data_IF_604808380301
#
_entry.id   IF_604808380301
#
_cell.length_a   1.000
_cell.length_b   1.000
_cell.length_c   1.000
_cell.angle_alpha   90.00
_cell.angle_beta   90.00
_cell.angle_gamma   90.00
#
_symmetry.space_group_name_H-M   'P 1'
#
loop_
_entity.id
_entity.type
_entity.pdbx_description
1 polymer ?
#
# COMPACT_ATOMS: atom_id res chain seq x y z
N UNK A 1 -3.41 15.30 -7.29
CA UNK A 1 -3.59 14.87 -8.52
C UNK A 1 -4.94 15.26 -8.78
N UNK A 2 -5.21 15.64 -9.78
CA UNK A 2 -6.43 16.53 -10.50
C UNK A 2 -7.30 15.44 -10.55
N UNK A 3 -8.75 15.57 -10.05
CA UNK A 3 -9.82 14.35 -10.16
C UNK A 3 -10.68 15.00 -10.16
N UNK A 4 -11.62 14.52 -11.51
CA UNK A 4 -13.07 14.65 -11.73
C UNK A 4 -14.35 13.87 -10.68
N UNK A 5 -14.56 14.93 -9.91
CA UNK A 5 -15.97 13.61 -9.18
C UNK A 5 -16.77 13.23 -9.81
N UNK A 6 -17.76 12.64 -8.88
CA UNK A 6 -18.89 11.85 -9.93
C UNK A 6 -19.85 12.98 -10.45
N UNK A 7 -20.09 14.36 -9.89
CA UNK A 7 -20.87 15.30 -10.05
C UNK A 7 -19.90 15.94 -11.43
N UNK A 8 -18.50 15.71 -11.96
CA UNK A 8 -17.93 16.78 -13.11
C UNK A 8 -17.20 17.62 -12.81
N UNK A 9 -17.09 18.10 -11.38
CA UNK A 9 -16.19 19.31 -10.87
C UNK A 9 -14.84 18.42 -10.39
N UNK A 10 -13.69 19.34 -11.10
CA UNK A 10 -12.93 18.88 -10.93
C UNK A 10 -11.97 19.75 -9.49
N UNK A 11 -11.18 18.84 -8.47
CA UNK A 11 -10.72 18.61 -7.23
C UNK A 11 -9.68 18.15 -7.92
N UNK A 12 -8.60 19.59 -6.90
CA UNK A 12 -7.50 18.90 -6.26
C UNK A 12 -7.18 18.13 -5.06
N UNK A 13 -7.00 16.71 -5.64
CA UNK A 13 -6.92 15.71 -3.87
C UNK A 13 -5.41 15.36 -3.71
N UNK A 14 -4.78 14.98 -2.46
CA UNK A 14 -3.60 14.92 -2.40
C UNK A 14 -3.82 13.50 -1.66
N UNK A 15 -2.93 12.17 -1.88
CA UNK A 15 -3.12 10.86 -1.72
C UNK A 15 -1.94 10.91 -0.59
N UNK A 16 -2.20 10.66 0.75
CA UNK A 16 -0.96 10.16 1.68
C UNK A 16 -1.14 8.64 1.62
N UNK A 17 0.02 7.34 0.58
CA UNK A 17 0.39 6.29 0.64
C UNK A 17 1.25 6.25 2.10
N UNK A 18 1.35 5.27 2.92
CA UNK A 18 2.28 4.73 3.63
C UNK A 18 2.48 3.45 3.47
N UNK A 19 3.49 3.14 3.36
CA UNK A 19 3.99 1.00 3.63
C UNK A 19 4.19 0.97 4.41
N UNK A 20 3.94 -0.37 5.08
CA UNK A 20 4.74 -0.82 6.28
C UNK A 20 4.51 -2.54 6.15
N UNK A 21 5.91 -2.91 6.11
CA UNK A 21 6.42 -4.03 6.20
C UNK A 21 6.25 -5.07 7.18
N UNK A 22 6.31 -4.22 8.24
CA UNK A 22 6.36 -4.88 9.78
C UNK A 22 5.60 -4.30 10.48
N UNK A 23 4.73 -4.92 11.67
CA UNK A 23 4.37 -4.21 12.50
C UNK A 23 4.94 -3.46 13.34
N UNK A 24 6.48 -3.78 13.58
CA UNK A 24 7.61 -2.48 14.27
C UNK A 24 6.87 -1.78 14.94
N UNK A 25 7.53 -0.60 15.79
CA UNK A 25 6.51 -0.32 17.28
C UNK A 25 5.03 0.41 17.37
N UNK A 26 4.02 -0.59 16.68
CA UNK A 26 3.06 0.05 16.73
C UNK A 26 2.74 1.28 16.56
N UNK A 27 3.70 1.95 16.08
CA UNK A 27 3.19 3.34 15.88
C UNK A 27 2.78 4.14 14.48
N UNK A 28 2.41 3.56 13.30
CA UNK A 28 1.79 2.95 12.22
C UNK A 28 0.73 4.55 12.30
N UNK A 29 -0.33 4.27 13.13
CA UNK A 29 -1.40 5.14 13.42
C UNK A 29 -0.90 6.52 13.92
N UNK A 30 -0.24 6.76 14.57
CA UNK A 30 0.45 8.15 14.91
C UNK A 30 1.25 8.86 13.65
N UNK A 31 2.16 8.16 13.04
CA UNK A 31 2.88 8.30 11.65
C UNK A 31 1.54 8.75 10.63
N UNK A 32 0.58 8.41 10.66
CA UNK A 32 -0.30 8.14 9.48
C UNK A 32 -1.02 9.79 9.89
N UNK A 33 -1.34 9.61 11.16
CA UNK A 33 -2.33 11.18 11.92
C UNK A 33 -0.90 12.54 11.62
N UNK A 34 0.51 12.37 12.08
CA UNK A 34 1.89 12.96 11.95
C UNK A 34 1.80 13.98 10.46
N UNK A 35 1.71 12.90 9.95
CA UNK A 35 2.38 13.36 8.36
C UNK A 35 0.64 13.49 7.14
N UNK A 36 -0.61 13.38 7.81
CA UNK A 36 -1.75 13.92 7.18
C UNK A 36 -1.67 14.79 7.70
N UNK A 37 -1.40 15.34 9.16
CA UNK A 37 -1.18 16.81 9.60
C UNK A 37 -0.40 17.77 9.24
N UNK A 38 0.82 17.45 8.92
CA UNK A 38 1.88 18.41 8.21
C UNK A 38 1.57 18.53 6.51
N UNK A 39 1.07 17.71 5.90
CA UNK A 39 0.46 17.63 4.60
C UNK A 39 -0.94 18.41 4.23
N UNK A 40 -1.88 18.77 5.05
CA UNK A 40 -2.68 19.52 5.48
C UNK A 40 -2.33 20.97 5.30
N UNK A 41 -1.45 20.91 6.75
CA UNK A 41 -0.71 22.53 6.97
C UNK A 41 -0.18 23.20 5.82
N UNK A 42 0.37 22.42 5.22
CA UNK A 42 1.14 22.70 4.17
C UNK A 42 0.19 23.25 2.81
N UNK A 43 -0.49 22.12 2.46
CA UNK A 43 -1.55 22.18 1.16
C UNK A 43 -2.82 23.06 1.00
N UNK A 44 -3.73 22.69 2.56
CA UNK A 44 -4.96 23.11 2.49
C UNK A 44 -5.82 22.53 1.65
N UNK A 45 -5.48 21.62 0.89
CA UNK A 45 -6.29 21.12 0.39
C UNK A 45 -7.06 19.26 0.93
N UNK A 46 -8.02 18.99 0.43
CA UNK A 46 -8.63 17.38 0.69
C UNK A 46 -7.09 16.60 0.30
N UNK A 47 -7.17 15.19 1.69
CA UNK A 47 -6.23 14.92 1.24
C UNK A 47 -6.89 13.03 2.17
N UNK A 48 -6.80 12.01 0.98
CA UNK A 48 -6.92 10.94 1.57
C UNK A 48 -5.50 10.42 2.12
N UNK A 49 -5.92 9.57 3.21
CA UNK A 49 -4.98 8.90 3.58
C UNK A 49 -4.95 6.76 3.57
N UNK A 50 -4.20 6.43 2.93
CA UNK A 50 -4.04 5.24 2.93
C UNK A 50 -2.80 3.99 3.36
N UNK A 51 -3.00 3.21 4.29
CA UNK A 51 -1.77 2.54 4.56
C UNK A 51 -1.90 1.07 3.59
N UNK A 52 -0.62 1.00 3.64
CA UNK A 52 -0.72 -0.54 2.56
C UNK A 52 0.46 -1.29 3.51
N UNK A 53 -0.36 -2.70 4.20
CA UNK A 53 0.11 -3.44 5.09
C UNK A 53 0.75 -4.60 4.34
N UNK A 54 2.16 -4.76 4.49
CA UNK A 54 2.61 -5.68 3.97
C UNK A 54 3.51 -6.62 5.10
N UNK A 55 2.73 -6.85 6.23
CA UNK A 55 3.29 -7.48 7.22
C UNK A 55 2.92 -8.70 7.40
N UNK A 56 3.38 -9.93 8.13
CA UNK A 56 3.22 -11.05 8.21
C UNK A 56 1.80 -10.70 8.88
N UNK A 57 1.19 -10.46 9.91
CA UNK A 57 0.61 -10.36 11.03
C UNK A 57 -0.73 -10.26 10.56
N UNK A 58 -1.93 -10.98 10.27
CA UNK A 58 -2.98 -11.07 10.21
C UNK A 58 -4.58 -10.01 10.84
N UNK A 59 -4.15 -9.93 12.04
CA UNK A 59 -4.56 -9.50 12.90
C UNK A 59 -3.89 -7.72 13.29
N UNK A 60 -3.19 -7.28 12.42
CA UNK A 60 -2.16 -6.06 12.61
C UNK A 60 -2.99 -5.34 11.59
N UNK A 61 -3.90 -4.37 11.82
CA UNK A 61 -4.83 -3.56 11.18
C UNK A 61 -4.40 -2.31 12.01
N UNK A 62 -4.35 -1.31 11.92
CA UNK A 62 -4.41 0.10 12.15
C UNK A 62 -5.39 0.56 10.82
N UNK A 63 -6.50 1.52 12.03
CA UNK A 63 -7.25 2.29 11.15
C UNK A 63 -7.65 3.79 11.85
N UNK A 64 -7.42 3.71 13.01
CA UNK A 64 -7.47 5.14 14.06
C UNK A 64 -6.27 5.41 14.48
N UNK A 65 -6.21 6.60 14.71
CA UNK A 65 -5.09 7.58 15.56
C UNK A 65 -6.45 7.64 16.50
N UNK A 66 -5.84 7.85 17.84
CA UNK A 66 -7.17 8.21 18.96
C UNK A 66 -5.79 9.11 19.91
N UNK A 67 -6.57 10.45 20.91
CA UNK A 67 -5.94 10.55 21.77
C UNK A 67 -6.86 12.10 22.49
N UNK A 68 -6.65 11.32 24.17
CA UNK A 68 -7.24 12.08 24.98
C UNK A 68 -6.62 12.77 25.89
N UNK A 69 -6.96 13.95 25.86
CA UNK A 69 -6.16 14.36 27.35
C UNK A 69 -6.83 15.86 27.64
N UNK A 70 -7.14 16.10 29.07
CA UNK A 70 -7.79 17.34 30.06
C UNK A 70 -8.90 17.98 28.96
N UNK A 71 -9.82 17.30 28.75
CA UNK A 71 -11.52 17.14 28.19
C UNK A 71 -10.69 17.79 26.19
N UNK A 72 -9.86 17.40 25.87
CA UNK A 72 -9.59 17.44 24.89
C UNK A 72 -9.52 16.12 24.04
N UNK A 73 -9.93 15.93 22.72
CA UNK A 73 -9.75 14.56 22.09
C UNK A 73 -9.65 15.03 20.69
N UNK A 74 -8.90 13.74 20.03
CA UNK A 74 -9.04 13.84 18.57
C UNK A 74 -8.79 12.44 18.63
N UNK A 75 -9.58 12.36 17.04
CA UNK A 75 -9.77 11.20 16.77
C UNK A 75 -9.16 10.89 14.62
N UNK A 76 -8.54 10.40 14.31
CA UNK A 76 -8.04 10.04 13.11
C UNK A 76 -8.63 8.93 12.44
N UNK A 77 -9.45 8.79 11.31
CA UNK A 77 -9.81 7.45 10.92
C UNK A 77 -8.78 7.69 9.50
N UNK A 78 -8.31 6.49 8.69
CA UNK A 78 -7.59 6.64 7.72
C UNK A 78 -8.15 5.05 7.28
N UNK A 79 -7.80 5.08 6.13
CA UNK A 79 -7.97 3.81 5.03
C UNK A 79 -6.76 3.03 5.03
N UNK A 80 -6.97 1.71 5.49
CA UNK A 80 -5.92 0.61 5.27
C UNK A 80 -6.12 -0.60 4.14
N UNK A 81 -5.04 -0.84 3.83
CA UNK A 81 -5.02 -1.97 2.58
C UNK A 81 -4.25 -2.96 3.09
N UNK A 82 -4.64 -4.38 3.48
CA UNK A 82 -3.78 -5.46 3.49
C UNK A 82 -3.71 -6.27 2.65
N UNK A 83 -2.31 -6.79 1.98
CA UNK A 83 -1.58 -7.32 1.47
C UNK A 83 -2.03 -8.87 1.85
N UNK A 84 -2.00 -9.43 2.75
CA UNK A 84 -2.29 -10.52 3.30
C UNK A 84 -3.88 -11.23 3.20
N UNK A 85 -4.96 -9.89 2.89
CA UNK A 85 -6.35 -10.50 2.47
C UNK A 85 -6.95 -10.42 0.87
N UNK A 86 -5.59 -10.54 -0.17
CA UNK A 86 -5.28 -10.63 -1.16
C UNK A 86 -5.42 -12.25 -1.47
N UNK A 87 -6.10 -12.31 -2.98
CA UNK A 87 -6.40 -14.23 -3.08
C UNK A 87 -5.10 -14.16 -4.40
N UNK A 88 -4.18 -14.69 -4.44
CA UNK A 88 -3.46 -14.68 -5.25
C UNK A 88 -3.81 -14.81 -6.67
N UNK A 89 -4.73 -15.71 -6.91
CA UNK A 89 -5.23 -16.60 -8.39
C UNK A 89 -6.47 -14.95 -8.58
N UNK A 90 -6.58 -14.79 -8.06
CA UNK A 90 -7.65 -13.12 -8.48
C UNK A 90 -6.27 -12.12 -8.93
N UNK A 91 -5.26 -11.76 -7.93
CA UNK A 91 -4.35 -10.85 -8.72
C UNK A 91 -3.14 -10.98 -9.86
N UNK A 92 -3.79 -12.34 -10.37
CA UNK A 92 -3.25 -12.83 -11.54
C UNK A 92 -4.16 -13.08 -13.04
N UNK A 93 -5.18 -12.60 -12.43
CA UNK A 93 -6.59 -12.80 -13.41
C UNK A 93 -6.26 -11.70 -13.89
N UNK A 94 -6.26 -10.72 -12.71
CA UNK A 94 -6.40 -9.16 -13.19
C UNK A 94 -5.74 -8.82 -14.07
N UNK A 95 -6.19 -7.73 -14.94
CA UNK A 95 -4.97 -7.05 -15.92
C UNK A 95 -4.66 -5.82 -15.69
N UNK A 96 -5.05 -5.30 -14.69
CA UNK A 96 -4.53 -4.00 -13.84
C UNK A 96 -3.48 -4.11 -13.51
N UNK A 97 -2.26 -3.59 -14.00
CA UNK A 97 -0.92 -3.37 -14.22
C UNK A 97 -0.53 -3.11 -12.15
N UNK A 98 -1.27 -2.79 -11.47
CA UNK A 98 -1.09 -2.82 -10.04
C UNK A 98 -1.43 -4.09 -9.27
N UNK A 99 -2.14 -4.77 -9.96
CA UNK A 99 -2.13 -6.45 -9.39
C UNK A 99 -1.02 -7.08 -9.43
N UNK A 100 -0.05 -6.74 -10.20
CA UNK A 100 1.21 -7.62 -10.34
C UNK A 100 1.95 -7.16 -9.42
N UNK A 101 2.11 -5.89 -8.73
CA UNK A 101 2.84 -5.35 -8.01
C UNK A 101 2.23 -6.07 -6.47
N UNK A 102 0.70 -6.06 -6.00
CA UNK A 102 0.51 -6.46 -5.26
C UNK A 102 0.34 -7.92 -4.75
N UNK A 103 0.50 -9.32 -6.14
CA UNK A 103 0.94 -9.97 -6.31
C UNK A 103 2.46 -10.13 -5.65
N UNK A 104 3.16 -9.23 -6.22
CA UNK A 104 4.92 -9.39 -5.82
C UNK A 104 4.94 -9.03 -4.30
N UNK A 105 4.08 -8.42 -3.71
CA UNK A 105 4.31 -7.88 -2.27
C UNK A 105 3.37 -9.31 -1.80
N UNK A 106 2.15 -9.27 -1.70
CA UNK A 106 1.84 -10.83 -1.33
C UNK A 106 2.76 -11.83 -1.26
N UNK A 107 3.47 -12.69 -2.35
CA UNK A 107 4.86 -13.34 -2.44
C UNK A 107 5.35 -13.42 -1.70
N UNK A 108 6.43 -12.14 -1.41
CA UNK A 108 7.04 -11.89 -1.04
C UNK A 108 7.11 -11.99 0.68
N UNK A 109 5.37 -11.69 1.19
CA UNK A 109 5.10 -11.83 2.19
C UNK A 109 4.86 -12.98 2.80
N UNK A 110 4.11 -14.28 2.03
CA UNK A 110 4.15 -15.56 2.03
C UNK A 110 4.95 -16.75 1.71
N UNK A 111 6.01 -16.18 1.08
CA UNK A 111 7.15 -16.91 0.82
C UNK A 111 8.47 -16.54 1.84
N UNK A 112 8.63 -15.83 2.61
CA UNK A 112 9.79 -15.54 3.12
C UNK A 112 10.45 -16.23 3.35
N UNK A 113 9.91 -17.79 3.00
CA UNK A 113 11.12 -18.92 3.91
C UNK A 113 11.61 -19.80 2.73
N UNK A 114 10.93 -19.61 1.81
CA UNK A 114 11.58 -20.35 0.65
C UNK A 114 13.31 -20.09 0.27
N UNK A 115 13.33 -21.36 -0.52
CA UNK A 115 14.96 -21.63 -0.54
C UNK A 115 15.01 -20.80 -1.94
N UNK A 116 16.47 -20.52 -2.29
CA UNK A 116 17.19 -20.01 -3.26
C UNK A 116 16.14 -19.95 -4.43
N UNK A 117 16.26 -21.47 -4.41
CA UNK A 117 15.58 -21.64 -6.36
C UNK A 117 14.40 -21.36 -6.69
N UNK A 118 13.61 -21.61 -5.23
CA UNK A 118 12.23 -21.20 -5.17
C UNK A 118 11.79 -19.50 -5.37
N UNK A 119 12.71 -18.86 -4.74
CA UNK A 119 12.70 -17.92 -4.65
C UNK A 119 13.09 -17.27 -6.15
N UNK A 120 14.21 -18.01 -7.07
CA UNK A 120 14.26 -17.73 -8.70
C UNK A 120 13.27 -17.92 -9.70
N UNK A 121 12.41 -18.90 -9.16
CA UNK A 121 11.33 -19.80 -9.40
C UNK A 121 9.98 -18.37 -9.43
N UNK A 122 10.18 -17.92 -8.36
CA UNK A 122 9.28 -16.88 -7.97
C UNK A 122 9.57 -15.49 -8.73
N UNK A 123 10.68 -14.95 -8.85
CA UNK A 123 10.95 -13.75 -9.77
C UNK A 123 10.87 -14.06 -11.43
N UNK A 124 10.97 -15.46 -12.23
CA UNK A 124 10.72 -15.63 -13.66
C UNK A 124 9.08 -15.26 -13.66
N UNK A 125 8.71 -16.09 -12.44
CA UNK A 125 6.93 -16.09 -13.06
C UNK A 125 6.03 -14.50 -12.89
N UNK A 126 7.09 -13.73 -11.94
CA UNK A 126 6.88 -12.38 -11.81
C UNK A 126 6.73 -11.62 -13.43
N UNK A 127 8.06 -11.93 -13.71
CA UNK A 127 8.57 -11.33 -14.54
C UNK A 127 7.60 -11.92 -15.91
N UNK A 128 7.04 -12.66 -16.02
CA UNK A 128 6.18 -13.38 -17.17
C UNK A 128 4.89 -12.36 -16.88
N UNK A 129 4.75 -12.54 -15.74
CA UNK A 129 3.12 -11.91 -15.41
C UNK A 129 3.24 -10.38 -15.77
N UNK A 130 4.10 -9.81 -15.48
CA UNK A 130 4.25 -8.15 -16.05
C UNK A 130 4.32 -7.86 -17.38
N UNK A 131 5.06 -9.34 -18.32
CA UNK A 131 4.96 -9.18 -19.65
C UNK A 131 3.88 -9.73 -20.70
N UNK A 132 3.33 -10.20 -19.97
CA UNK A 132 1.35 -10.57 -20.22
C UNK A 132 1.06 -9.44 -19.99
N UNK A 133 1.38 -8.33 -19.19
CA UNK A 133 0.78 -7.12 -18.86
C UNK A 133 1.20 -6.09 -19.61
N UNK A 134 2.13 -6.04 -20.05
CA UNK A 134 2.79 -5.08 -21.18
C UNK A 134 2.95 -4.29 -20.37
N UNK A 135 3.55 -3.93 -19.63
CA UNK A 135 4.46 -3.53 -18.64
C UNK A 135 5.58 -2.92 -19.29
N UNK A 136 6.19 -1.74 -19.52
CA UNK A 136 7.01 -0.79 -19.52
C UNK A 136 8.35 -0.99 -19.16
N UNK A 137 9.20 -0.95 -19.67
CA UNK A 137 11.13 -1.62 -19.08
C UNK A 137 11.25 -1.10 -17.87
N UNK A 138 10.82 0.11 -17.54
CA UNK A 138 11.58 1.01 -16.69
C UNK A 138 10.46 0.67 -15.28
N UNK A 139 9.14 0.16 -15.47
CA UNK A 139 7.86 -0.21 -14.23
C UNK A 139 8.93 -1.48 -13.80
N UNK A 140 8.98 -2.30 -15.28
CA UNK A 140 9.44 -3.60 -15.04
C UNK A 140 11.15 -4.11 -13.83
N UNK A 141 11.84 -3.21 -14.27
CA UNK A 141 13.42 -2.97 -13.50
C UNK A 141 12.93 -2.34 -12.01
N UNK A 142 12.63 -1.41 -12.16
CA UNK A 142 11.52 -1.15 -10.67
C UNK A 142 11.22 -1.97 -9.74
N UNK A 143 10.72 -3.09 -10.11
CA UNK A 143 9.98 -4.22 -9.50
C UNK A 143 10.45 -4.96 -9.32
N UNK A 144 11.56 -5.45 -10.12
CA UNK A 144 12.78 -6.72 -10.19
C UNK A 144 13.56 -6.20 -8.94
N UNK A 145 14.32 -5.04 -8.73
CA UNK A 145 15.02 -4.42 -8.10
C UNK A 145 14.86 -4.54 -6.62
N UNK A 146 13.91 -5.18 -6.01
CA UNK A 146 13.78 -5.47 -4.63
C UNK A 146 14.41 -5.87 -4.16
N UNK A 147 15.48 -5.45 -3.29
CA UNK A 147 16.82 -5.71 -2.28
C UNK A 147 16.29 -5.84 -0.48
#
# INVERSE_FOLDING_TARGET
MKVFLKDGREQFVLCHVEIQSNKGRGDLAERMFRYFYRIWDRYKVPITAIAILADESKGYRPVVYSQEFMGTSLRYDFNSYKILDQEESELRANENPFSVIVLTALLAVVNKKVTDDGLKEIKHDLYDEMMKRKMDKDTRQGLYDYH
#
